data_IF_108534599157
#
_entry.id   IF_108534599157
#
_cell.length_a   1.000
_cell.length_b   1.000
_cell.length_c   1.000
_cell.angle_alpha   90.00
_cell.angle_beta   90.00
_cell.angle_gamma   90.00
#
_symmetry.space_group_name_H-M   'P 1'
#
loop_
_entity.id
_entity.type
_entity.pdbx_description
1 polymer ?
#
# COMPACT_ATOMS: atom_id res chain seq x y z
N UNK A 1 2.98 19.27 1.96
CA UNK A 1 2.13 18.37 2.08
C UNK A 1 2.33 16.71 2.02
N UNK A 2 1.14 16.40 2.45
CA UNK A 2 1.54 14.97 2.43
C UNK A 2 1.46 13.74 1.21
N UNK A 3 0.73 14.75 0.14
CA UNK A 3 0.05 14.18 -0.94
C UNK A 3 1.42 14.89 -2.16
N UNK A 4 2.32 14.58 -3.00
CA UNK A 4 2.89 15.15 -3.82
C UNK A 4 2.41 14.69 -5.52
N UNK A 5 1.36 15.38 -6.14
CA UNK A 5 0.94 14.73 -7.15
C UNK A 5 1.79 14.65 -8.32
N UNK A 6 3.14 15.49 -8.51
CA UNK A 6 3.99 16.15 -9.65
C UNK A 6 5.00 14.18 -9.30
N UNK A 7 5.68 14.52 -7.99
CA UNK A 7 6.44 13.42 -7.83
C UNK A 7 5.62 11.96 -8.33
N UNK A 8 4.37 11.82 -7.67
CA UNK A 8 3.04 10.94 -7.62
C UNK A 8 3.67 9.98 -6.25
N UNK A 9 3.94 10.81 -5.11
CA UNK A 9 4.60 10.18 -3.43
C UNK A 9 3.27 10.94 -2.41
N UNK A 10 3.48 9.66 -1.68
CA UNK A 10 2.46 9.71 -0.63
C UNK A 10 3.52 10.22 0.26
N UNK A 11 4.10 10.88 1.56
CA UNK A 11 4.94 11.29 2.02
C UNK A 11 4.09 10.51 3.83
N UNK A 12 4.36 9.71 4.46
CA UNK A 12 4.01 8.93 5.62
C UNK A 12 5.31 9.43 6.55
N UNK A 13 4.73 10.47 7.25
CA UNK A 13 5.79 11.08 8.35
C UNK A 13 5.03 11.07 9.78
N UNK A 14 3.87 11.34 9.82
CA UNK A 14 2.72 11.64 11.25
C UNK A 14 1.79 10.61 11.02
N UNK A 15 0.88 10.57 12.32
CA UNK A 15 0.28 9.87 12.55
C UNK A 15 -1.43 10.46 13.05
N UNK A 16 -2.15 10.41 12.92
CA UNK A 16 -3.56 10.93 13.53
C UNK A 16 -4.10 9.71 14.56
N UNK A 17 -3.97 10.06 15.88
CA UNK A 17 -4.50 9.51 17.17
C UNK A 17 -4.73 9.90 18.16
N UNK A 18 -5.78 9.62 18.57
CA UNK A 18 -6.97 9.53 19.36
C UNK A 18 -7.12 11.49 19.57
N UNK A 19 -7.59 11.69 17.87
CA UNK A 19 -7.83 13.22 17.58
C UNK A 19 -6.60 14.30 17.41
N UNK A 20 -5.47 14.08 17.66
CA UNK A 20 -3.95 14.62 17.76
C UNK A 20 -3.10 13.96 16.50
N UNK A 21 -2.60 15.04 15.86
CA UNK A 21 -1.45 15.01 15.19
C UNK A 21 -0.39 14.70 15.41
N UNK A 22 0.41 13.67 15.63
CA UNK A 22 1.95 13.21 16.50
C UNK A 22 2.96 12.57 15.20
N UNK A 23 4.12 12.37 15.95
CA UNK A 23 5.05 11.29 14.94
C UNK A 23 4.76 9.97 14.89
N UNK A 24 4.72 9.35 13.82
CA UNK A 24 4.88 7.93 13.49
C UNK A 24 5.24 6.84 15.10
N UNK A 25 4.87 6.19 14.84
CA UNK A 25 5.89 5.13 16.39
C UNK A 25 6.73 4.63 16.46
N UNK A 26 7.73 4.58 15.17
CA UNK A 26 9.00 4.42 14.91
C UNK A 26 9.51 4.96 14.12
N UNK A 27 11.03 5.28 13.55
CA UNK A 27 11.56 6.11 12.82
C UNK A 27 11.47 5.91 11.56
N UNK A 28 11.39 3.83 11.45
CA UNK A 28 11.69 2.88 10.18
C UNK A 28 9.85 3.51 9.69
N UNK A 29 8.83 4.11 10.40
CA UNK A 29 7.49 4.07 9.73
C UNK A 29 7.62 5.46 8.65
N UNK A 30 8.49 6.27 8.78
CA UNK A 30 8.63 7.13 7.79
C UNK A 30 8.81 6.81 6.45
N UNK A 31 8.23 7.14 5.65
CA UNK A 31 8.62 6.58 4.11
C UNK A 31 7.52 7.48 2.86
N UNK A 32 8.10 7.16 1.65
CA UNK A 32 7.24 7.52 0.74
C UNK A 32 6.78 6.38 -0.05
N UNK A 33 5.41 6.71 -0.27
CA UNK A 33 4.77 5.39 -1.04
C UNK A 33 4.26 5.92 -2.32
N UNK A 34 4.83 5.11 -3.13
CA UNK A 34 5.40 5.74 -4.81
C UNK A 34 3.30 5.20 -5.22
N UNK A 35 2.73 6.63 -5.85
CA UNK A 35 1.49 5.93 -6.13
C UNK A 35 1.05 5.25 -7.44
N UNK A 36 0.38 4.49 -7.69
CA UNK A 36 0.21 3.61 -8.82
C UNK A 36 -0.86 4.20 -9.89
N UNK A 37 -1.00 4.37 -11.15
CA UNK A 37 -1.78 5.04 -11.68
C UNK A 37 -3.25 5.39 -11.22
N UNK A 38 -4.13 3.83 -10.33
CA UNK A 38 -4.84 3.92 -10.14
C UNK A 38 -5.49 4.81 -8.60
N UNK A 39 -4.01 4.52 -8.00
CA UNK A 39 -3.70 5.53 -6.53
C UNK A 39 -3.92 6.97 -7.03
N UNK A 40 -3.23 7.65 -8.12
CA UNK A 40 -3.23 8.59 -8.54
C UNK A 40 -4.66 9.29 -9.01
N UNK A 41 -5.07 8.78 -9.56
CA UNK A 41 -6.53 8.85 -10.32
C UNK A 41 -7.55 9.39 -9.01
N UNK A 42 -7.84 7.93 -8.06
CA UNK A 42 -8.09 8.29 -6.95
C UNK A 42 -8.64 9.51 -5.75
N UNK A 43 -7.24 9.96 -6.46
CA UNK A 43 -6.50 10.69 -5.02
C UNK A 43 -6.60 12.20 -5.98
N UNK A 44 -6.31 12.53 -7.18
CA UNK A 44 -6.98 13.39 -7.78
C UNK A 44 -8.60 13.66 -7.81
N UNK A 45 -9.34 12.73 -7.80
CA UNK A 45 -10.56 12.88 -7.75
C UNK A 45 -11.06 13.36 -6.24
N UNK A 46 -10.61 12.36 -5.64
CA UNK A 46 -11.02 12.99 -3.71
C UNK A 46 -10.30 14.12 -3.25
N UNK A 47 -9.50 14.95 -4.36
CA UNK A 47 -8.72 16.27 -4.21
C UNK A 47 -9.84 17.27 -4.71
N UNK A 48 -10.43 17.16 -5.97
CA UNK A 48 -11.72 17.77 -6.63
C UNK A 48 -12.87 17.68 -5.02
N UNK A 49 -12.86 16.78 -4.55
CA UNK A 49 -14.15 16.99 -3.56
C UNK A 49 -13.59 17.38 -2.55
N UNK A 50 -12.88 16.99 -1.97
CA UNK A 50 -12.04 17.58 -0.28
C UNK A 50 -10.82 18.62 -0.33
N UNK A 51 -10.05 18.88 -1.20
CA UNK A 51 -9.32 19.64 -1.34
C UNK A 51 -9.52 20.92 -1.10
N UNK A 52 -10.46 21.60 -0.94
CA UNK A 52 -10.92 22.90 -0.76
C UNK A 52 -11.22 22.84 0.45
N UNK A 53 -11.82 21.79 1.22
CA UNK A 53 -12.79 21.82 2.65
C UNK A 53 -11.79 21.77 3.94
N UNK A 54 -10.56 21.43 3.72
CA UNK A 54 -9.42 21.53 4.81
C UNK A 54 -7.96 20.77 4.35
N UNK A 55 -7.50 20.88 5.53
CA UNK A 55 -6.41 20.27 5.91
C UNK A 55 -6.00 18.42 5.58
N UNK A 56 -7.47 17.84 5.40
CA UNK A 56 -7.21 16.29 5.41
C UNK A 56 -7.98 15.86 3.93
N UNK A 57 -7.20 14.94 3.27
CA UNK A 57 -7.42 14.44 2.34
C UNK A 57 -8.92 13.50 2.22
N UNK A 58 -9.21 13.06 3.25
CA UNK A 58 -10.25 12.77 3.48
C UNK A 58 -10.74 12.97 4.69
N UNK A 59 -11.85 14.20 4.70
CA UNK A 59 -12.43 14.77 6.18
C UNK A 59 -13.88 14.51 5.89
N UNK A 60 -15.02 14.52 6.78
CA UNK A 60 -16.01 14.98 6.99
C UNK A 60 -16.43 16.15 6.13
N UNK A 61 -17.74 16.37 5.94
CA UNK A 61 -18.33 17.52 5.13
C UNK A 61 -17.66 18.85 5.67
N UNK A 62 -17.96 19.10 7.29
CA UNK A 62 -17.07 20.04 7.42
C UNK A 62 -15.76 20.69 7.90
N UNK A 63 -14.92 19.80 7.11
CA UNK A 63 -13.50 19.65 7.18
C UNK A 63 -12.79 18.98 8.43
N UNK A 64 -13.74 18.27 9.17
CA UNK A 64 -12.92 17.77 10.44
C UNK A 64 -12.39 16.61 9.95
N UNK A 65 -11.37 15.94 10.85
CA UNK A 65 -10.72 14.43 10.51
C UNK A 65 -11.76 13.28 10.43
N UNK A 66 -11.56 12.33 9.24
CA UNK A 66 -12.75 11.31 9.86
C UNK A 66 -12.53 10.71 11.13
N UNK A 67 -13.48 9.98 11.48
CA UNK A 67 -13.43 9.55 12.90
C UNK A 67 -13.43 7.46 12.03
N UNK A 68 -11.94 6.65 12.14
CA UNK A 68 -11.74 5.56 11.67
C UNK A 68 -13.02 4.44 12.47
N UNK A 69 -13.77 4.64 13.38
CA UNK A 69 -14.49 3.60 13.54
C UNK A 69 -15.69 3.87 13.05
N UNK A 70 -16.45 5.48 12.97
CA UNK A 70 -17.65 5.57 12.27
C UNK A 70 -17.54 4.94 10.77
N UNK A 71 -16.39 5.54 10.07
CA UNK A 71 -15.90 5.00 8.50
C UNK A 71 -15.79 3.69 8.64
N UNK A 72 -15.72 2.61 9.79
CA UNK A 72 -15.59 1.50 9.23
C UNK A 72 -17.11 0.68 9.63
N UNK A 73 -17.69 1.25 10.82
CA UNK A 73 -18.97 0.99 11.13
C UNK A 73 -20.13 1.09 10.23
N UNK A 74 -19.83 2.67 9.42
CA UNK A 74 -21.00 3.01 8.87
C UNK A 74 -20.97 3.61 7.30
N UNK A 75 -19.34 2.76 6.80
CA UNK A 75 -19.33 2.71 5.55
C UNK A 75 -18.59 1.40 5.09
N UNK A 76 -17.44 0.87 5.43
CA UNK A 76 -17.02 0.02 5.52
C UNK A 76 -17.78 -1.57 5.18
N UNK A 77 -18.69 -1.69 6.63
CA UNK A 77 -18.92 -2.81 7.02
C UNK A 77 -20.30 -3.31 5.89
N UNK A 78 -21.11 -1.72 5.98
CA UNK A 78 -22.26 -2.09 5.02
C UNK A 78 -21.98 -2.26 3.36
N UNK A 79 -20.65 -1.37 3.08
CA UNK A 79 -20.17 -1.77 1.73
C UNK A 79 -20.10 -3.32 1.58
N UNK A 80 -19.30 -3.91 2.53
CA UNK A 80 -18.78 -5.60 2.58
C UNK A 80 -19.81 -6.27 2.45
N UNK A 81 -20.99 -6.07 3.21
CA UNK A 81 -22.52 -6.59 3.00
C UNK A 81 -22.86 -6.46 1.76
N UNK A 82 -23.42 -5.35 1.62
CA UNK A 82 -24.10 -4.93 0.09
C UNK A 82 -23.10 -5.98 -1.34
N UNK A 83 -21.94 -5.82 -0.91
CA UNK A 83 -20.99 -6.37 -2.11
C UNK A 83 -20.94 -7.97 -2.21
N UNK A 84 -21.73 -8.77 -1.01
CA UNK A 84 -21.75 -10.16 -0.88
C UNK A 84 -20.54 -10.79 -0.04
N UNK A 85 -19.68 -9.62 0.37
CA UNK A 85 -18.13 -9.84 0.65
C UNK A 85 -18.67 -10.20 2.24
N UNK A 86 -17.27 -11.03 2.66
CA UNK A 86 -17.08 -11.19 3.88
C UNK A 86 -16.41 -10.11 4.81
N UNK A 87 -17.69 -10.53 5.84
CA UNK A 87 -17.00 -9.34 6.94
C UNK A 87 -15.44 -9.13 7.89
N UNK A 88 -15.03 -8.20 7.15
CA UNK A 88 -13.47 -7.95 7.45
C UNK A 88 -12.99 -6.68 8.04
N UNK A 89 -11.91 -6.42 8.87
CA UNK A 89 -11.77 -5.35 9.01
C UNK A 89 -10.70 -4.77 8.13
N UNK A 90 -10.81 -3.04 7.97
CA UNK A 90 -9.99 -2.45 6.91
C UNK A 90 -8.31 -2.64 6.64
N UNK A 91 -8.11 -3.35 7.66
CA UNK A 91 -6.62 -3.23 8.14
C UNK A 91 -6.16 -4.53 7.10
N UNK A 92 -7.10 -5.25 6.62
CA UNK A 92 -6.92 -6.91 5.66
C UNK A 92 -6.74 -5.85 4.53
N UNK A 93 -7.44 -5.05 4.46
CA UNK A 93 -6.77 -4.19 2.64
C UNK A 93 -4.99 -4.44 2.67
N UNK A 94 -4.74 -4.43 4.01
CA UNK A 94 -2.92 -4.30 4.07
C UNK A 94 -2.21 -5.31 3.70
N UNK A 95 -3.04 -6.61 4.44
CA UNK A 95 -2.52 -7.97 3.98
C UNK A 95 -3.19 -8.34 2.29
N UNK A 96 -3.82 -7.93 2.03
CA UNK A 96 -3.89 -7.94 0.43
C UNK A 96 -3.10 -7.57 -0.31
N UNK A 97 -3.26 -6.18 -0.35
CA UNK A 97 -2.20 -5.89 -1.13
C UNK A 97 -0.41 -6.52 -0.74
N UNK A 98 -0.10 -6.75 0.58
CA UNK A 98 1.24 -7.27 0.41
C UNK A 98 1.28 -8.77 -0.31
N UNK A 99 -0.15 -9.00 -0.18
CA UNK A 99 -0.28 -10.90 -1.00
C UNK A 99 -0.27 -10.60 -2.74
N UNK A 100 -1.03 -9.61 -3.04
CA UNK A 100 -1.22 -9.53 -4.40
C UNK A 100 0.73 -8.92 -5.44
N UNK A 101 1.01 -7.83 -4.26
CA UNK A 101 2.10 -7.31 -4.47
C UNK A 101 2.86 -8.67 -4.61
N UNK A 102 3.28 -9.91 -3.94
CA UNK A 102 3.89 -10.49 -3.80
C UNK A 102 3.60 -11.86 -4.91
N UNK A 103 2.47 -11.93 -5.00
CA UNK A 103 1.95 -12.69 -6.00
C UNK A 103 2.33 -12.15 -7.73
N UNK A 104 2.28 -10.83 -7.91
CA UNK A 104 2.68 -10.16 -9.04
C UNK A 104 4.35 -9.98 -9.13
N UNK A 105 4.96 -10.66 -8.63
CA UNK A 105 6.75 -10.77 -8.41
C UNK A 105 7.56 -9.18 -8.08
N UNK A 106 6.89 -8.57 -7.22
CA UNK A 106 7.70 -7.38 -6.75
C UNK A 106 8.59 -7.71 -5.56
N UNK A 107 9.71 -7.42 -5.88
CA UNK A 107 10.62 -7.55 -4.57
C UNK A 107 10.17 -7.05 -3.17
N UNK A 108 10.97 -7.86 -2.64
CA UNK A 108 10.15 -8.29 -1.35
C UNK A 108 10.97 -6.98 -0.34
N UNK A 109 11.55 -6.62 -0.48
CA UNK A 109 12.28 -5.38 -0.32
C UNK A 109 11.79 -3.83 -0.11
N UNK A 110 11.12 -4.06 -1.61
CA UNK A 110 9.98 -3.32 -1.82
C UNK A 110 8.48 -2.80 -1.09
N UNK A 111 8.29 -4.30 -0.76
CA UNK A 111 7.45 -4.27 -0.53
C UNK A 111 7.29 -3.88 0.94
N UNK A 112 8.07 -4.59 1.75
CA UNK A 112 8.66 -4.31 3.16
C UNK A 112 8.67 -2.66 2.77
N UNK A 113 9.47 -1.62 2.06
CA UNK A 113 9.21 -0.42 2.21
C UNK A 113 7.85 0.02 2.20
N UNK A 114 6.88 -0.50 1.39
CA UNK A 114 5.78 0.34 0.84
C UNK A 114 5.16 0.11 2.46
N UNK A 115 5.31 -0.78 3.21
CA UNK A 115 4.08 -1.44 4.51
C UNK A 115 4.86 -0.75 5.43
N UNK A 116 6.35 -0.20 5.52
CA UNK A 116 6.91 0.41 6.87
C UNK A 116 7.54 -1.02 7.40
N UNK A 117 7.50 -2.16 7.08
CA UNK A 117 8.73 -3.10 7.72
C UNK A 117 10.06 -2.71 7.55
N UNK A 118 10.60 -2.66 8.55
CA UNK A 118 11.99 -2.43 8.86
C UNK A 118 13.07 -3.40 8.23
N UNK A 119 12.66 -4.30 7.56
CA UNK A 119 12.50 -5.26 7.08
C UNK A 119 12.06 -6.46 6.73
N UNK A 120 12.48 -7.48 5.58
CA UNK A 120 11.20 -8.25 4.97
C UNK A 120 10.99 -9.54 5.82
N UNK A 121 11.77 -9.77 6.62
CA UNK A 121 11.79 -10.73 7.74
C UNK A 121 9.89 -10.90 8.01
N UNK A 122 9.04 -9.60 8.45
CA UNK A 122 7.66 -9.96 8.84
C UNK A 122 7.30 -10.06 7.75
N UNK A 123 7.71 -9.92 6.31
CA UNK A 123 6.95 -10.07 5.27
C UNK A 123 7.44 -11.74 4.92
N UNK A 124 7.86 -11.68 5.24
CA UNK A 124 7.79 -13.46 4.73
C UNK A 124 7.45 -14.55 6.04
N UNK A 125 7.57 -13.98 6.91
CA UNK A 125 6.86 -14.54 8.54
C UNK A 125 5.66 -14.73 8.34
N UNK A 126 5.11 -13.87 7.54
CA UNK A 126 3.54 -13.56 7.44
C UNK A 126 2.92 -14.13 6.14
N UNK A 127 3.56 -13.90 5.02
CA UNK A 127 2.75 -14.05 3.51
C UNK A 127 3.70 -15.09 3.08
N UNK A 128 5.08 -15.91 3.60
CA UNK A 128 5.58 -16.82 2.83
C UNK A 128 4.82 -17.88 1.93
N UNK A 129 3.99 -18.39 2.73
CA UNK A 129 2.60 -18.78 2.03
C UNK A 129 1.95 -18.74 1.10
N UNK A 130 2.22 -17.40 0.59
CA UNK A 130 1.27 -16.63 -0.65
C UNK A 130 2.58 -16.18 -1.86
N UNK A 131 3.94 -16.03 -1.63
CA UNK A 131 4.90 -16.15 -2.13
C UNK A 131 4.99 -17.38 -3.06
N UNK A 132 4.33 -16.68 -4.57
CA UNK A 132 4.06 -18.27 -5.33
C UNK A 132 5.59 -18.87 -6.10
N UNK A 133 5.37 -20.27 -5.58
CA UNK A 133 6.17 -20.86 -6.06
C UNK A 133 4.39 -21.76 -6.69
N UNK A 134 4.16 -20.71 -7.66
CA UNK A 134 2.32 -20.59 -8.06
C UNK A 134 2.41 -21.13 -9.03
N UNK A 135 3.18 -21.73 -9.60
CA UNK A 135 2.87 -22.13 -11.30
C UNK A 135 3.83 -23.78 -11.44
N UNK A 136 4.67 -24.13 -9.98
CA UNK A 136 5.35 -24.96 -9.77
C UNK A 136 6.52 -25.09 -11.48
N UNK A 137 7.37 -23.82 -11.10
CA UNK A 137 8.06 -23.44 -12.31
C UNK A 137 8.88 -22.21 -11.73
N UNK A 138 9.36 -22.94 -10.26
CA UNK A 138 10.58 -22.67 -9.36
C UNK A 138 11.63 -23.04 -10.65
N UNK A 139 12.60 -22.35 -10.80
CA UNK A 139 13.41 -22.28 -12.09
C UNK A 139 13.20 -21.60 -13.41
N UNK A 140 12.16 -21.37 -13.44
CA UNK A 140 11.84 -21.47 -15.11
C UNK A 140 12.01 -19.84 -15.13
N UNK A 141 12.07 -19.03 -14.18
CA UNK A 141 13.02 -17.30 -14.53
C UNK A 141 14.57 -17.36 -14.74
N UNK A 142 15.20 -18.02 -14.20
CA UNK A 142 16.39 -18.46 -14.43
C UNK A 142 16.62 -18.93 -15.68
N UNK A 143 15.83 -19.98 -16.38
CA UNK A 143 16.03 -20.85 -17.37
C UNK A 143 15.40 -19.84 -18.48
N UNK A 144 14.45 -18.74 -18.23
CA UNK A 144 14.66 -17.70 -19.01
C UNK A 144 15.46 -17.16 -19.48
N UNK A 145 16.31 -16.37 -18.07
CA UNK A 145 17.11 -16.00 -18.56
C UNK A 145 18.67 -16.30 -19.05
N UNK A 146 18.58 -17.66 -18.83
CA UNK A 146 19.63 -18.52 -19.72
C UNK A 146 18.89 -19.07 -21.39
N UNK A 147 17.72 -18.67 -21.67
CA UNK A 147 17.31 -18.69 -23.24
C UNK A 147 17.31 -17.89 -23.49
N UNK A 148 17.44 -16.63 -22.78
CA UNK A 148 17.81 -14.79 -23.60
C UNK A 148 19.02 -14.76 -23.78
N UNK A 149 19.38 -15.17 -25.51
CA UNK A 149 21.12 -15.01 -25.11
C UNK A 149 21.57 -13.76 -24.34
N UNK A 150 22.35 -14.25 -23.37
CA UNK A 150 22.77 -13.44 -21.97
C UNK A 150 24.21 -12.88 -22.90
N UNK A 151 24.11 -12.06 -23.89
CA UNK A 151 25.60 -11.34 -23.92
C UNK A 151 25.85 -10.95 -22.75
N UNK A 152 27.02 -11.18 -21.96
CA UNK A 152 27.74 -10.61 -21.38
C UNK A 152 28.45 -9.45 -21.38
N UNK A 153 28.68 -8.20 -20.95
CA UNK A 153 28.97 -6.77 -21.44
C UNK A 153 30.72 -7.31 -21.52
N UNK A 154 31.26 -7.39 -22.78
CA UNK A 154 32.90 -7.50 -22.64
C UNK A 154 33.65 -6.88 -21.69
N UNK A 155 32.86 -6.15 -20.86
CA UNK A 155 33.71 -5.33 -19.86
C UNK A 155 33.98 -5.49 -18.71
N UNK A 156 34.12 -7.30 -18.05
CA UNK A 156 34.65 -7.52 -16.48
C UNK A 156 35.76 -7.54 -16.50
#
# INVERSE_FOLDING_TARGET
DNVDFEARVIHIHQAFVRGSIGPTKTSDSHRSIVMSQRVYDALREQWNYSGKQGTYVFCARNGSPLNNRNVTRRVWYPLLELLGLEKRNPYQTRHTAATLWLAAGESPEWIARQLGHSNTTMLFRVYSRYVPNLMGRDGAAFERLLDDDFELPEDL
#
